data_IF_895079781817
#
_entry.id   IF_895079781817
#
_cell.length_a   1.000
_cell.length_b   1.000
_cell.length_c   1.000
_cell.angle_alpha   90.00
_cell.angle_beta   90.00
_cell.angle_gamma   90.00
#
_symmetry.space_group_name_H-M   'P 1'
#
loop_
_entity.id
_entity.type
_entity.pdbx_description
1 polymer ?
#
# COMPACT_ATOMS: atom_id res chain seq x y z
N UNK A 1 4.26 22.41 -31.20
CA UNK A 1 4.79 21.77 -29.98
C UNK A 1 4.32 21.10 -28.95
N UNK A 2 3.39 19.86 -29.44
CA UNK A 2 2.85 19.34 -28.17
C UNK A 2 3.18 19.17 -27.22
N UNK A 3 3.56 19.39 -26.33
CA UNK A 3 3.82 19.43 -24.43
C UNK A 3 3.82 18.01 -24.57
N UNK A 4 4.93 16.98 -24.10
CA UNK A 4 5.16 15.27 -23.76
C UNK A 4 4.16 15.65 -22.60
N UNK A 5 2.72 15.08 -22.66
CA UNK A 5 1.76 15.01 -21.69
C UNK A 5 2.86 13.88 -20.53
N UNK A 6 3.10 14.34 -19.33
CA UNK A 6 3.82 13.54 -18.35
C UNK A 6 3.17 12.39 -18.10
N UNK A 7 3.42 11.31 -18.17
CA UNK A 7 3.07 10.06 -17.92
C UNK A 7 2.70 9.89 -16.45
N UNK A 8 1.39 9.58 -16.06
CA UNK A 8 0.57 8.85 -14.57
C UNK A 8 1.62 7.73 -14.12
N UNK A 9 1.62 8.07 -12.77
CA UNK A 9 2.39 6.83 -12.17
C UNK A 9 1.76 6.06 -10.72
N UNK A 10 1.62 5.21 -10.50
CA UNK A 10 1.50 4.83 -9.35
C UNK A 10 2.46 4.62 -8.30
N UNK A 11 2.45 5.27 -7.14
CA UNK A 11 3.44 4.51 -5.77
C UNK A 11 2.81 4.11 -4.87
N UNK A 12 3.37 3.60 -3.72
CA UNK A 12 2.99 2.37 -2.64
C UNK A 12 3.63 2.98 -1.89
N UNK A 13 3.11 3.19 -0.54
CA UNK A 13 3.47 3.21 0.01
C UNK A 13 3.33 1.83 1.40
N UNK A 14 3.84 0.93 2.04
CA UNK A 14 3.44 0.04 2.07
C UNK A 14 4.18 -0.47 3.88
N UNK A 15 4.20 -1.23 4.49
CA UNK A 15 4.13 -2.15 5.40
C UNK A 15 3.55 -2.33 6.91
N UNK A 16 4.06 -2.61 7.76
CA UNK A 16 3.46 -3.18 8.89
C UNK A 16 1.94 -2.06 9.64
N UNK A 17 1.27 -2.52 10.46
CA UNK A 17 0.53 -1.37 11.24
C UNK A 17 1.50 -0.55 12.36
N UNK A 18 1.52 0.78 12.24
CA UNK A 18 1.90 1.54 13.06
C UNK A 18 2.78 2.07 12.35
N UNK A 19 3.65 1.62 10.95
CA UNK A 19 5.00 2.12 10.41
C UNK A 19 5.01 3.62 9.96
N UNK A 20 3.67 4.29 9.57
CA UNK A 20 3.49 5.53 9.19
C UNK A 20 3.38 5.89 8.16
N UNK A 21 2.42 4.91 7.25
CA UNK A 21 2.40 4.50 5.79
C UNK A 21 1.31 5.64 5.50
N UNK A 22 0.13 6.35 5.98
CA UNK A 22 -0.34 7.39 6.11
C UNK A 22 0.05 8.65 6.02
N UNK A 23 1.04 9.18 6.82
CA UNK A 23 2.06 10.11 7.41
C UNK A 23 2.65 10.35 6.09
N UNK A 24 3.54 9.05 5.69
CA UNK A 24 4.52 9.28 4.45
C UNK A 24 3.74 9.51 3.15
N UNK A 25 2.67 9.07 2.87
CA UNK A 25 2.01 8.85 1.67
C UNK A 25 1.46 10.44 1.60
N UNK A 26 0.53 11.15 2.78
CA UNK A 26 0.25 12.22 2.61
C UNK A 26 1.37 13.55 2.41
N UNK A 27 2.71 12.79 2.74
CA UNK A 27 3.91 14.18 2.92
C UNK A 27 4.50 14.20 1.32
N UNK A 28 4.07 13.01 0.65
CA UNK A 28 4.45 12.56 -0.46
C UNK A 28 4.09 13.61 -1.68
N UNK A 29 2.42 13.44 -1.70
CA UNK A 29 1.49 13.83 -2.01
C UNK A 29 2.13 15.71 -1.91
N UNK A 30 1.94 16.33 -0.72
CA UNK A 30 2.56 17.42 -0.89
C UNK A 30 3.82 18.06 -1.00
N UNK A 31 4.72 16.97 -1.32
CA UNK A 31 5.98 17.20 -1.94
C UNK A 31 5.80 17.22 -3.43
N UNK A 32 4.98 16.11 -3.65
CA UNK A 32 5.20 16.10 -5.73
C UNK A 32 4.10 17.37 -5.47
N UNK A 33 2.84 18.00 -5.25
CA UNK A 33 2.22 19.05 -5.49
C UNK A 33 3.35 20.13 -5.45
N UNK A 34 3.67 20.19 -4.45
CA UNK A 34 4.78 21.87 -4.54
C UNK A 34 5.78 21.48 -5.39
N UNK A 35 5.83 20.25 -6.42
CA UNK A 35 6.73 20.01 -7.63
C UNK A 35 6.30 20.59 -9.36
N UNK A 36 4.80 21.24 -8.78
CA UNK A 36 4.03 21.59 -9.69
C UNK A 36 3.44 20.50 -10.38
N UNK A 37 3.23 18.76 -10.06
CA UNK A 37 2.60 17.59 -10.37
C UNK A 37 1.22 17.39 -9.56
N UNK A 38 0.35 17.15 -10.68
CA UNK A 38 -0.99 16.82 -10.20
C UNK A 38 -0.32 14.97 -9.33
N UNK A 39 -0.85 15.08 -8.01
CA UNK A 39 -0.66 14.44 -7.05
C UNK A 39 -2.30 14.09 -6.38
N UNK A 40 -2.25 13.14 -6.28
CA UNK A 40 -3.70 12.50 -5.83
C UNK A 40 -3.25 10.95 -4.82
N UNK A 41 -3.64 11.84 -3.23
CA UNK A 41 -3.44 10.52 -2.17
C UNK A 41 -4.93 9.60 -2.32
N UNK A 42 -4.84 8.20 -1.95
CA UNK A 42 -5.33 7.22 -1.89
C UNK A 42 -5.19 5.77 -1.08
N UNK A 43 -6.30 5.26 -0.49
CA UNK A 43 -5.79 4.08 0.04
C UNK A 43 -6.41 2.14 -0.23
N UNK A 44 -5.86 1.41 -0.23
CA UNK A 44 -6.69 0.47 0.46
C UNK A 44 -6.86 -0.47 1.53
N UNK A 45 -7.72 -1.13 1.93
CA UNK A 45 -9.36 -0.49 1.44
C UNK A 45 -9.65 0.18 1.56
N UNK A 46 -10.88 0.39 1.01
CA UNK A 46 -11.63 2.03 0.99
C UNK A 46 -11.25 3.34 0.19
N UNK A 47 -10.85 3.35 -0.94
CA UNK A 47 -10.42 4.26 -1.57
C UNK A 47 -11.69 4.90 -2.33
N UNK A 48 -12.73 4.19 -2.53
CA UNK A 48 -14.33 3.96 -3.09
C UNK A 48 -15.44 3.99 -2.21
N UNK A 49 -16.63 4.51 -2.74
CA UNK A 49 -17.71 4.12 -1.49
C UNK A 49 -17.79 2.52 -1.61
N UNK A 50 -17.81 2.04 -2.58
CA UNK A 50 -17.98 0.32 -2.10
C UNK A 50 -16.61 -0.39 -1.57
N UNK A 51 -15.42 0.12 -1.84
CA UNK A 51 -14.22 0.09 -0.94
C UNK A 51 -14.63 -0.10 0.96
N UNK A 52 -15.26 1.51 0.65
CA UNK A 52 -15.70 1.71 2.09
C UNK A 52 -16.30 0.41 3.07
N UNK A 53 -17.48 0.49 2.30
CA UNK A 53 -18.13 -0.81 3.20
C UNK A 53 -17.56 -2.30 2.62
N UNK A 54 -16.95 -2.49 1.97
CA UNK A 54 -15.52 -3.46 2.26
C UNK A 54 -14.71 -3.53 3.39
N UNK A 55 -13.96 -2.32 3.38
CA UNK A 55 -13.58 -2.07 4.65
C UNK A 55 -14.08 -2.34 5.91
N UNK A 56 -15.60 -1.82 5.89
CA UNK A 56 -15.54 -1.86 7.04
C UNK A 56 -16.11 -3.60 7.66
N UNK A 57 -16.77 -4.26 6.56
CA UNK A 57 -16.37 -5.91 6.76
C UNK A 57 -15.15 -6.37 7.24
N UNK A 58 -14.21 -6.04 6.48
CA UNK A 58 -12.83 -6.73 6.42
C UNK A 58 -12.25 -6.13 8.04
N UNK A 59 -12.50 -5.49 8.25
CA UNK A 59 -11.74 -4.31 9.94
C UNK A 59 -12.62 -4.74 11.01
N UNK A 60 -14.00 -5.12 11.02
CA UNK A 60 -14.60 -5.23 11.86
C UNK A 60 -14.52 -6.12 13.24
N UNK A 61 -14.54 -5.86 14.23
CA UNK A 61 -14.45 -6.79 15.38
C UNK A 61 -15.36 -7.47 15.81
N UNK A 62 -16.35 -7.11 15.47
CA UNK A 62 -17.82 -7.94 15.80
C UNK A 62 -18.47 -8.51 14.24
N UNK A 63 -18.61 -9.74 14.44
CA UNK A 63 -19.91 -10.71 13.33
C UNK A 63 -18.88 -11.89 13.33
N UNK A 64 -18.75 -12.58 11.92
CA UNK A 64 -18.11 -13.51 11.90
C UNK A 64 -16.80 -13.06 11.13
N UNK A 65 -15.93 -13.95 11.53
CA UNK A 65 -14.33 -13.74 10.63
C UNK A 65 -14.23 -14.31 9.83
N UNK A 66 -13.53 -13.24 8.22
CA UNK A 66 -14.08 -14.10 7.24
C UNK A 66 -12.90 -15.13 7.23
N UNK A 67 -13.08 -16.17 6.27
CA UNK A 67 -12.15 -17.25 6.01
C UNK A 67 -11.19 -16.70 5.25
N UNK A 68 -9.65 -16.88 5.19
CA UNK A 68 -8.45 -16.50 4.73
C UNK A 68 -8.29 -16.07 3.19
N UNK A 69 -9.66 -17.36 2.29
CA UNK A 69 -9.68 -17.12 0.97
C UNK A 69 -10.91 -16.01 0.58
N UNK A 70 -11.73 -15.71 1.99
CA UNK A 70 -12.93 -14.73 1.75
C UNK A 70 -12.53 -13.57 2.06
N UNK A 71 -11.10 -13.75 2.61
CA UNK A 71 -10.74 -12.19 3.07
C UNK A 71 -10.02 -11.29 1.57
N UNK A 72 -8.81 -12.48 1.23
CA UNK A 72 -8.27 -12.35 -0.27
C UNK A 72 -9.23 -11.70 -1.05
N UNK A 73 -10.59 -12.59 -0.88
CA UNK A 73 -12.04 -11.94 -2.64
C UNK A 73 -12.26 -10.60 -2.25
N UNK A 74 -12.18 -10.71 -1.22
CA UNK A 74 -12.97 -8.68 -0.52
C UNK A 74 -12.07 -8.09 -0.47
N UNK A 75 -10.40 -8.40 -0.29
CA UNK A 75 -9.35 -7.07 -0.62
C UNK A 75 -9.17 -6.82 -2.25
N UNK A 76 -9.20 -7.70 -3.01
CA UNK A 76 -9.06 -8.12 -4.83
C UNK A 76 -10.44 -7.68 -4.93
N UNK A 77 -11.79 -7.43 -4.74
CA UNK A 77 -13.03 -6.93 -4.89
C UNK A 77 -12.91 -5.00 -4.89
N UNK A 78 -12.28 -5.01 -3.56
CA UNK A 78 -11.99 -2.99 -3.58
C UNK A 78 -10.84 -2.62 -4.36
N UNK A 79 -10.13 -3.41 -4.67
CA UNK A 79 -8.65 -3.15 -5.76
C UNK A 79 -9.67 -3.49 -7.25
N UNK A 80 -9.88 -4.34 -7.41
CA UNK A 80 -10.73 -4.31 -9.20
C UNK A 80 -11.25 -2.95 -8.99
N UNK A 81 -12.34 -2.74 -7.82
CA UNK A 81 -13.32 -1.13 -8.21
C UNK A 81 -12.67 -0.22 -7.82
N UNK A 82 -10.67 0.10 -7.23
CA UNK A 82 -10.23 1.22 -6.68
C UNK A 82 -9.58 1.38 -8.23
N UNK A 83 -8.95 0.70 -8.82
CA UNK A 83 -8.24 0.60 -10.07
C UNK A 83 -8.92 1.43 -11.00
N UNK A 84 -10.24 0.63 -11.20
CA UNK A 84 -11.04 0.99 -12.39
C UNK A 84 -11.60 2.45 -12.16
N UNK A 85 -12.06 2.66 -11.22
CA UNK A 85 -12.86 4.58 -11.04
C UNK A 85 -11.84 5.18 -10.37
N UNK A 86 -10.57 4.66 -9.99
CA UNK A 86 -9.86 5.97 -9.41
C UNK A 86 -8.34 5.90 -9.87
N UNK A 87 -7.66 4.76 -9.97
CA UNK A 87 -6.52 4.96 -10.16
C UNK A 87 -6.03 4.79 -11.52
N UNK A 88 -6.76 3.59 -12.30
CA UNK A 88 -6.48 3.66 -13.85
C UNK A 88 -6.90 4.98 -14.21
N UNK A 89 -7.88 5.47 -14.35
CA UNK A 89 -8.42 7.16 -14.84
C UNK A 89 -7.70 8.19 -14.29
N UNK A 90 -6.85 7.97 -13.23
CA UNK A 90 -5.93 9.22 -12.39
C UNK A 90 -4.79 9.02 -13.72
N UNK A 91 -4.22 7.79 -13.94
CA UNK A 91 -2.89 7.67 -14.31
C UNK A 91 -2.98 8.33 -15.93
N UNK A 92 -3.77 7.57 -16.24
CA UNK A 92 -4.67 8.38 -17.69
C UNK A 92 -4.74 9.57 -18.01
N UNK A 93 -4.71 10.61 -17.05
CA UNK A 93 -5.04 11.73 -17.41
C UNK A 93 -3.27 12.35 -17.07
N UNK A 94 -2.29 11.40 -16.16
CA UNK A 94 -0.67 12.18 -16.74
C UNK A 94 -0.67 12.41 -14.65
N UNK A 95 -1.55 12.15 -13.92
CA UNK A 95 -1.77 12.14 -12.48
C UNK A 95 -0.82 10.93 -11.96
N UNK A 96 0.02 11.55 -10.64
CA UNK A 96 0.53 10.73 -10.20
C UNK A 96 -0.53 10.39 -8.61
N UNK A 97 -0.74 8.51 -9.02
CA UNK A 97 -1.59 8.60 -7.82
C UNK A 97 -0.48 8.01 -6.65
N UNK A 98 -0.75 8.14 -4.95
CA UNK A 98 0.21 7.50 -3.72
C UNK A 98 -0.66 6.94 -3.03
N UNK A 99 -0.73 6.09 -3.50
CA UNK A 99 -1.24 4.81 -2.51
C UNK A 99 -1.20 4.30 -1.00
N UNK A 100 -1.95 4.41 -0.35
CA UNK A 100 -1.94 4.01 1.16
C UNK A 100 -2.02 2.34 0.94
N UNK A 101 -1.13 1.32 0.88
CA UNK A 101 -1.38 -0.31 0.69
C UNK A 101 -2.14 -0.47 -1.18
N UNK A 102 -1.48 -1.51 -1.89
CA UNK A 102 -1.60 -1.95 -2.81
C UNK A 102 -1.50 -3.55 -2.81
N UNK A 103 -0.85 -4.01 -4.14
CA UNK A 103 -0.81 -5.02 -4.27
C UNK A 103 0.43 -5.83 -3.16
N UNK A 104 1.19 -5.76 -2.85
CA UNK A 104 2.15 -5.49 -2.02
C UNK A 104 1.44 -6.15 -1.12
N UNK A 105 0.80 -5.62 -0.05
CA UNK A 105 0.07 -5.86 1.22
C UNK A 105 -0.77 -7.04 1.13
N UNK A 106 -0.95 -7.48 -0.06
CA UNK A 106 -2.08 -8.31 -0.65
C UNK A 106 -1.20 -9.80 -0.26
N UNK A 107 0.22 -9.68 -0.75
CA UNK A 107 1.00 -10.84 -0.97
C UNK A 107 1.83 -11.23 0.64
N UNK A 108 1.88 -9.76 1.43
CA UNK A 108 2.86 -9.56 2.35
C UNK A 108 1.56 -10.44 3.73
N UNK A 109 0.05 -10.22 3.34
CA UNK A 109 -0.71 -10.46 4.40
C UNK A 109 -1.50 -11.58 4.26
N UNK A 110 -1.78 -12.00 3.16
CA UNK A 110 -2.90 -13.39 2.57
C UNK A 110 -1.59 -14.43 2.29
N UNK A 111 -0.64 -14.33 1.30
CA UNK A 111 -0.04 -15.12 1.38
C UNK A 111 1.10 -15.65 2.73
N UNK A 112 2.01 -14.38 2.74
CA UNK A 112 2.89 -15.14 3.88
C UNK A 112 2.10 -14.54 5.56
N UNK A 113 1.18 -13.92 5.28
CA UNK A 113 0.73 -13.79 6.89
C UNK A 113 -0.50 -14.47 7.03
N UNK A 114 -1.27 -15.41 5.98
CA UNK A 114 -2.53 -16.19 6.15
C UNK A 114 -1.89 -17.66 5.84
N UNK A 115 -0.82 -17.20 4.97
CA UNK A 115 -0.07 -18.84 4.49
C UNK A 115 -1.06 -19.68 3.15
N UNK A 116 -1.73 -18.17 2.47
CA UNK A 116 -2.42 -18.54 1.11
C UNK A 116 -1.52 -18.93 0.05
N UNK A 117 -1.29 -20.17 -0.93
CA UNK A 117 -0.57 -20.24 -1.80
C UNK A 117 -0.18 -19.13 -2.72
N UNK A 118 1.09 -18.23 -2.64
CA UNK A 118 1.57 -17.99 -3.16
C UNK A 118 1.06 -17.70 -4.90
N UNK A 119 1.06 -17.98 -5.40
CA UNK A 119 0.92 -17.78 -7.14
C UNK A 119 -0.75 -18.23 -7.07
N UNK A 120 -1.47 -18.87 -7.15
CA UNK A 120 -2.45 -18.24 -6.41
C UNK A 120 -2.84 -17.05 -6.25
N UNK A 121 -2.38 -16.40 -4.83
CA UNK A 121 -2.84 -14.95 -4.50
C UNK A 121 -2.15 -13.98 -5.60
N UNK A 122 -1.33 -14.24 -6.11
CA UNK A 122 -0.51 -13.53 -7.10
C UNK A 122 -1.05 -13.31 -9.00
N UNK A 123 -1.93 -14.41 -8.87
CA UNK A 123 -2.77 -14.50 -10.28
C UNK A 123 -4.03 -14.19 -10.37
N UNK A 124 -4.78 -14.10 -9.26
CA UNK A 124 -5.91 -13.29 -9.34
C UNK A 124 -5.90 -12.19 -8.57
N UNK A 125 -4.79 -11.51 -8.10
CA UNK A 125 -4.20 -9.93 -7.76
C UNK A 125 -3.45 -9.75 -8.99
N UNK A 126 -3.47 -10.11 -9.65
CA UNK A 126 -2.99 -9.66 -11.11
C UNK A 126 -4.17 -9.40 -11.89
N UNK A 127 -5.34 -10.19 -12.07
CA UNK A 127 -6.76 -9.79 -12.43
C UNK A 127 -7.30 -8.72 -11.89
N UNK A 128 -7.21 -8.95 -10.62
CA UNK A 128 -8.10 -7.83 -10.20
C UNK A 128 -7.40 -6.29 -9.93
N UNK A 129 -6.06 -6.21 -10.57
CA UNK A 129 -5.28 -4.71 -10.49
C UNK A 129 -5.38 -4.58 -12.32
N UNK A 130 -5.80 -5.17 -13.64
CA UNK A 130 -6.10 -5.15 -14.65
C UNK A 130 -4.78 -4.55 -15.21
N UNK A 131 -3.45 -4.77 -15.04
CA UNK A 131 -2.08 -4.33 -15.91
C UNK A 131 -1.75 -3.01 -15.00
N UNK A 132 -2.23 -2.54 -14.12
CA UNK A 132 -2.08 -1.49 -13.12
C UNK A 132 -0.75 -2.11 -12.07
N UNK A 133 0.23 -1.73 -12.23
CA UNK A 133 1.46 -1.89 -11.45
C UNK A 133 2.35 -0.66 -11.14
N UNK A 134 2.58 -0.53 -9.67
CA UNK A 134 3.43 0.16 -9.13
C UNK A 134 4.63 0.82 -9.69
N UNK A 135 4.97 1.91 -9.94
CA UNK A 135 6.34 2.63 -10.48
C UNK A 135 7.69 2.08 -9.63
N UNK A 136 7.04 2.75 -8.24
CA UNK A 136 7.61 2.47 -6.67
C UNK A 136 6.82 2.21 -5.81
N UNK A 137 7.10 1.38 -5.05
CA UNK A 137 7.06 1.10 -3.60
C UNK A 137 8.26 1.26 -2.47
N UNK A 138 7.71 1.72 -1.09
CA UNK A 138 8.37 2.14 -0.14
C UNK A 138 7.57 1.57 0.83
N UNK A 139 8.76 0.15 1.36
CA UNK A 139 8.05 -0.99 2.87
C UNK A 139 8.77 0.05 3.58
N UNK A 140 8.05 0.59 4.45
CA UNK A 140 7.92 0.89 6.08
C UNK A 140 8.53 -0.32 6.75
N UNK A 141 10.04 -0.61 7.10
CA UNK A 141 10.57 -1.27 7.62
C UNK A 141 10.03 -0.86 9.30
N UNK A 142 9.31 -1.81 9.95
CA UNK A 142 9.21 -1.60 11.46
C UNK A 142 9.41 -2.93 11.93
N UNK A 143 9.84 -3.02 13.43
CA UNK A 143 9.57 -3.92 14.37
C UNK A 143 7.88 -4.24 14.76
N UNK A 144 7.62 -5.28 14.65
CA UNK A 144 5.85 -5.52 14.68
C UNK A 144 5.31 -5.38 16.41
N UNK A 145 6.17 -5.30 17.62
CA UNK A 145 5.89 -4.81 18.55
C UNK A 145 5.45 -3.79 18.74
N UNK A 146 6.86 -2.84 18.09
CA UNK A 146 6.70 -1.25 18.36
C UNK A 146 5.76 -0.59 17.24
N UNK A 147 5.31 -1.40 16.01
CA UNK A 147 4.53 -0.93 14.97
C UNK A 147 3.34 -0.77 15.61
N UNK A 148 2.81 -2.06 16.43
CA UNK A 148 1.50 -2.54 17.18
C UNK A 148 1.43 -1.41 18.35
N UNK A 149 2.11 -1.30 19.06
CA UNK A 149 2.33 -0.09 20.10
C UNK A 149 1.99 1.31 19.43
N UNK A 150 2.47 1.81 18.15
CA UNK A 150 2.03 2.73 18.24
C UNK A 150 0.68 3.13 17.45
N UNK A 151 -0.28 1.80 16.31
CA UNK A 151 -1.22 1.80 15.97
C UNK A 151 -2.27 2.03 17.50
N UNK A 152 -2.12 1.45 18.35
CA UNK A 152 -3.15 1.17 19.57
C UNK A 152 -3.06 2.56 20.47
N UNK A 153 -2.23 3.78 20.26
CA UNK A 153 -1.93 4.79 20.74
C UNK A 153 -2.57 5.73 20.17
N UNK A 154 -3.18 5.59 18.38
CA UNK A 154 -3.73 6.54 17.92
C UNK A 154 -5.45 6.16 18.03
N UNK A 155 -6.29 4.83 17.94
CA UNK A 155 -6.92 4.39 18.43
C UNK A 155 -7.37 3.07 19.31
N UNK A 156 -8.79 2.45 18.52
CA UNK A 156 -8.95 0.91 19.23
C UNK A 156 -8.42 0.08 17.82
N UNK A 157 -7.73 -1.07 18.43
CA UNK A 157 -7.38 -1.86 17.54
C UNK A 157 -8.69 -2.29 16.58
N UNK A 158 -8.45 -2.28 15.03
CA UNK A 158 -8.99 -3.40 14.25
C UNK A 158 -8.87 -4.97 14.24
N UNK A 159 -9.43 -5.12 13.44
CA UNK A 159 -9.60 -7.35 13.42
C UNK A 159 -7.90 -7.59 13.00
N UNK A 160 -7.42 -7.21 12.44
CA UNK A 160 -6.23 -7.31 11.28
C UNK A 160 -5.22 -6.92 12.70
N UNK A 161 -5.01 -5.84 13.64
CA UNK A 161 -4.51 -5.81 14.78
C UNK A 161 -4.31 -6.12 15.88
N UNK A 162 -5.26 -7.16 15.62
CA UNK A 162 -5.88 -7.96 17.07
C UNK A 162 -5.03 -9.05 16.66
N UNK A 163 -4.70 -9.56 15.66
CA UNK A 163 -3.83 -10.86 15.32
C UNK A 163 -2.46 -10.60 16.26
N UNK A 164 -2.26 -12.11 16.13
CA UNK A 164 -1.06 -12.53 16.80
C UNK A 164 0.22 -12.26 16.54
N UNK A 165 1.17 -11.57 17.65
CA UNK A 165 3.02 -11.64 16.78
C UNK A 165 3.09 -11.98 16.02
N UNK A 166 3.14 -13.71 16.21
CA UNK A 166 3.63 -14.05 14.94
C UNK A 166 2.56 -13.96 13.72
N UNK A 167 1.63 -13.62 13.42
CA UNK A 167 0.72 -13.41 12.28
C UNK A 167 1.89 -11.93 11.47
N UNK A 168 2.15 -10.55 12.52
CA UNK A 168 2.88 -9.54 11.75
C UNK A 168 3.88 -9.83 11.47
N UNK A 169 4.90 -11.00 12.32
CA UNK A 169 6.10 -11.42 11.90
C UNK A 169 5.74 -11.73 10.74
N UNK A 170 5.48 -12.54 10.37
CA UNK A 170 5.21 -13.41 8.49
C UNK A 170 5.04 -11.78 7.82
N UNK A 171 4.13 -11.46 8.20
CA UNK A 171 3.56 -10.14 6.87
C UNK A 171 4.72 -9.76 6.78
N UNK A 172 5.78 -9.14 7.97
CA UNK A 172 7.17 -8.29 7.83
C UNK A 172 7.90 -8.92 6.85
N UNK A 173 8.07 -9.95 7.49
CA UNK A 173 9.00 -11.19 6.36
C UNK A 173 8.52 -11.32 5.14
N UNK A 174 7.13 -11.21 4.42
CA UNK A 174 6.70 -11.14 3.46
C UNK A 174 6.77 -9.82 2.31
N UNK A 175 6.80 -8.58 2.52
CA UNK A 175 7.68 -7.67 3.13
C UNK A 175 8.66 -7.45 2.52
N UNK A 176 9.90 -8.33 3.41
CA UNK A 176 10.98 -8.08 2.67
C UNK A 176 11.40 -9.21 1.66
N UNK A 177 10.66 -10.25 2.11
CA UNK A 177 10.83 -11.14 0.40
C UNK A 177 10.54 -10.29 -1.07
N UNK A 178 9.08 -9.61 -0.51
CA UNK A 178 8.97 -9.00 -2.11
C UNK A 178 10.03 -7.41 -2.58
N UNK A 179 10.78 -7.53 -1.52
CA UNK A 179 11.60 -6.16 -1.53
C UNK A 179 12.90 -6.86 -2.21
N UNK A 180 13.27 -8.00 -1.58
CA UNK A 180 14.21 -8.83 -1.99
C UNK A 180 14.18 -9.19 -3.71
N UNK A 181 13.07 -9.49 -3.88
CA UNK A 181 12.80 -9.88 -4.84
C UNK A 181 12.08 -8.79 -6.24
N UNK A 182 12.20 -7.59 -5.85
CA UNK A 182 11.93 -6.73 -6.81
C UNK A 182 13.08 -5.09 -5.93
N UNK A 183 14.28 -5.14 -6.42
CA UNK A 183 14.88 -4.70 -5.89
C UNK A 183 15.11 -3.31 -6.96
N UNK A 184 14.56 -3.00 -8.07
CA UNK A 184 14.68 -1.74 -8.29
C UNK A 184 13.05 -1.26 -8.50
N UNK A 185 12.11 -1.71 -8.05
CA UNK A 185 11.00 -1.56 -7.68
C UNK A 185 10.62 -0.67 -6.17
N UNK A 186 11.29 -1.74 -5.38
CA UNK A 186 10.71 -1.53 -4.23
C UNK A 186 12.27 -1.16 -3.09
N UNK A 187 11.91 -0.03 -2.45
CA UNK A 187 12.35 0.48 -1.63
C UNK A 187 12.51 0.59 0.02
N UNK A 188 13.31 -0.12 0.78
CA UNK A 188 12.92 -0.37 2.28
C UNK A 188 13.72 0.99 3.09
N UNK A 189 13.03 1.36 3.76
CA UNK A 189 13.29 2.10 4.59
C UNK A 189 12.84 2.19 6.34
N UNK A 190 13.92 2.12 6.83
CA UNK A 190 13.73 2.22 8.60
C UNK A 190 12.71 3.27 8.97
N UNK A 191 11.54 2.28 9.50
CA UNK A 191 10.86 3.21 9.83
C UNK A 191 10.44 3.62 11.55
N UNK A 192 11.48 3.46 12.38
CA UNK A 192 12.13 3.55 13.62
C UNK A 192 12.66 5.34 13.05
N UNK A 193 13.35 5.57 12.24
CA UNK A 193 13.73 7.14 11.90
C UNK A 193 12.91 8.23 12.41
N UNK A 194 13.45 9.35 12.18
CA UNK A 194 12.12 10.50 12.41
C UNK A 194 11.78 10.90 11.48
N UNK A 195 10.45 10.96 11.51
CA UNK A 195 9.27 11.12 10.61
C UNK A 195 9.70 12.04 9.66
N UNK A 196 10.58 12.90 9.27
CA UNK A 196 10.94 14.20 8.67
C UNK A 196 12.14 13.57 7.55
N UNK A 197 13.15 12.81 8.27
CA UNK A 197 14.39 11.76 7.10
C UNK A 197 13.49 11.12 6.21
N UNK A 198 12.61 10.18 6.89
CA UNK A 198 11.55 8.90 5.85
C UNK A 198 11.51 10.17 5.16
N UNK A 199 10.81 11.06 5.12
CA UNK A 199 9.84 11.84 3.76
C UNK A 199 10.75 11.84 2.83
N UNK A 200 11.60 13.21 3.11
CA UNK A 200 12.69 13.47 2.38
C UNK A 200 13.65 12.55 1.77
N UNK A 201 13.69 11.18 2.08
CA UNK A 201 14.20 10.28 1.43
C UNK A 201 13.13 9.68 0.29
N UNK A 202 11.97 9.62 0.48
CA UNK A 202 10.80 8.96 0.08
C UNK A 202 10.88 9.98 -1.22
N UNK A 203 10.63 11.14 -1.05
CA UNK A 203 10.82 12.24 -1.98
C UNK A 203 11.51 12.67 -2.73
N UNK A 204 12.83 12.45 -2.48
CA UNK A 204 14.48 12.70 -3.04
C UNK A 204 14.13 11.37 -4.12
N UNK A 205 13.79 10.23 -3.70
CA UNK A 205 14.14 8.93 -4.34
C UNK A 205 12.63 8.99 -5.88
N UNK A 206 11.40 9.13 -5.27
CA UNK A 206 10.19 9.50 -6.03
C UNK A 206 11.07 10.83 -7.64
N UNK A 207 11.27 11.88 -6.97
CA UNK A 207 11.81 12.78 -8.06
C UNK A 207 12.87 11.98 -9.09
N UNK A 208 13.47 11.74 -8.46
CA UNK A 208 14.82 10.91 -9.44
C UNK A 208 13.91 10.12 -10.29
N UNK A 209 13.02 8.81 -9.82
CA UNK A 209 12.55 7.98 -10.85
C UNK A 209 11.97 8.54 -11.64
N UNK A 210 10.78 9.61 -11.43
CA UNK A 210 10.18 10.51 -12.26
C UNK A 210 11.05 11.16 -12.96
N UNK A 211 12.31 11.71 -13.08
CA UNK A 211 13.03 12.23 -14.01
C UNK A 211 13.82 11.52 -15.56
N UNK A 212 13.71 10.19 -14.66
CA UNK A 212 14.41 8.99 -15.09
C UNK A 212 13.13 8.21 -16.39
N UNK A 213 11.89 8.31 -16.15
CA UNK A 213 11.03 7.63 -16.23
C UNK A 213 10.33 8.53 -17.51
#
# INVERSE_FOLDING_TARGET
>A
MSARRARGALLTVEGVEGAGKTTQAARLVEALAASGREALLTREPGGTALGRDIRRMLLALDGEVPAPEAELLLYLADRAQHVRRLVGPAIERGAIVVADRFSDSTIAYQAHGRGLPLETVRVIDDFARGGVAPLLTFVLDLDPKAGLARARATGPADRLESEEIAFHRRVREGFRAIAAASPGRVVVLDASRPVDEIAREIASTTMRRLEGA
#
